data_IF_401457038274
#
_entry.id   IF_401457038274
#
_cell.length_a   1.000
_cell.length_b   1.000
_cell.length_c   1.000
_cell.angle_alpha   90.00
_cell.angle_beta   90.00
_cell.angle_gamma   90.00
#
_symmetry.space_group_name_H-M   'P 1'
#
loop_
_entity.id
_entity.type
_entity.pdbx_description
1 polymer ?
#
# COMPACT_ATOMS: atom_id res chain seq x y z
N UNK A 1 -15.17 -2.46 23.67
CA UNK A 1 -14.83 -3.36 22.45
C UNK A 1 -13.70 -3.32 21.83
N UNK A 2 -12.80 -3.89 21.23
CA UNK A 2 -10.97 -3.79 21.19
C UNK A 2 -10.63 -3.10 19.70
N UNK A 3 -10.11 -2.58 19.04
CA UNK A 3 -9.47 -2.34 17.94
C UNK A 3 -9.61 -3.74 16.91
N UNK A 4 -9.49 -4.75 17.19
CA UNK A 4 -9.72 -6.13 16.78
C UNK A 4 -11.30 -6.23 16.07
N UNK A 5 -12.15 -5.82 16.81
CA UNK A 5 -13.17 -6.02 16.05
C UNK A 5 -13.69 -5.09 15.50
N UNK A 6 -13.23 -3.76 15.28
CA UNK A 6 -12.91 -2.50 14.24
C UNK A 6 -12.25 -3.21 12.82
N UNK A 7 -11.39 -3.72 13.22
CA UNK A 7 -10.12 -4.37 12.20
C UNK A 7 -10.90 -5.45 11.35
N UNK A 8 -11.43 -6.38 11.87
CA UNK A 8 -12.00 -7.74 11.72
C UNK A 8 -13.56 -7.19 10.69
N UNK A 9 -13.58 -6.26 10.94
CA UNK A 9 -15.29 -5.73 10.22
C UNK A 9 -14.54 -5.30 8.84
N UNK A 10 -13.94 -4.22 9.64
CA UNK A 10 -13.51 -3.41 8.37
C UNK A 10 -12.37 -4.06 7.04
N UNK A 11 -12.26 -5.49 7.46
CA UNK A 11 -11.22 -6.54 6.61
C UNK A 11 -12.78 -7.45 5.79
N UNK A 12 -13.48 -7.44 6.39
CA UNK A 12 -14.26 -8.18 6.15
C UNK A 12 -15.38 -7.06 5.02
N UNK A 13 -15.50 -6.22 4.98
CA UNK A 13 -16.06 -5.25 3.96
C UNK A 13 -15.16 -4.97 3.12
N UNK A 14 -13.88 -4.82 2.91
CA UNK A 14 -12.79 -4.43 2.04
C UNK A 14 -12.97 -6.05 1.12
N UNK A 15 -13.13 -7.03 1.63
CA UNK A 15 -13.15 -8.29 0.96
C UNK A 15 -14.31 -8.18 -0.05
N UNK A 16 -15.29 -7.50 0.55
CA UNK A 16 -16.40 -7.72 -0.62
C UNK A 16 -16.55 -6.25 -1.49
N UNK A 17 -15.64 -5.40 -1.03
CA UNK A 17 -15.47 -3.90 -1.85
C UNK A 17 -14.67 -3.87 -3.20
N UNK A 18 -14.74 -3.92 -4.23
CA UNK A 18 -14.48 -3.56 -5.71
C UNK A 18 -12.86 -2.61 -5.85
N UNK A 19 -12.89 -2.54 -4.71
CA UNK A 19 -11.67 -1.63 -4.62
C UNK A 19 -10.70 -2.23 -4.24
N UNK A 20 -10.54 -3.28 -3.24
CA UNK A 20 -9.82 -4.23 -2.95
C UNK A 20 -9.36 -5.24 -4.03
N UNK A 21 -10.22 -5.57 -4.74
CA UNK A 21 -9.86 -6.73 -5.69
C UNK A 21 -9.17 -5.66 -7.12
N UNK A 22 -9.19 -4.58 -7.05
CA UNK A 22 -8.74 -3.46 -7.82
C UNK A 22 -7.31 -3.40 -7.65
N UNK A 23 -7.34 -3.14 -6.14
CA UNK A 23 -5.51 -3.17 -6.08
C UNK A 23 -4.96 -4.60 -6.10
N UNK A 24 -5.62 -5.99 -5.90
CA UNK A 24 -5.09 -6.97 -6.05
C UNK A 24 -4.86 -7.71 -7.72
N UNK A 25 -5.35 -7.10 -8.63
CA UNK A 25 -5.37 -6.70 -10.18
C UNK A 25 -4.08 -5.82 -10.48
N UNK A 26 -4.29 -5.26 -9.85
CA UNK A 26 -2.96 -3.67 -10.13
C UNK A 26 -1.26 -4.64 -9.50
N UNK A 27 -1.60 -5.13 -8.80
CA UNK A 27 -0.22 -5.62 -8.19
C UNK A 27 0.28 -6.84 -9.15
N UNK A 28 -1.17 -8.13 -9.32
CA UNK A 28 -1.04 -9.07 -10.19
C UNK A 28 -0.57 -8.33 -11.36
N UNK A 29 -0.61 -7.45 -12.47
CA UNK A 29 -0.55 -6.97 -13.30
C UNK A 29 0.53 -5.82 -13.30
N UNK A 30 1.32 -5.38 -12.03
CA UNK A 30 2.79 -4.98 -11.71
C UNK A 30 3.71 -6.61 -11.69
N UNK A 31 3.55 -7.55 -11.53
CA UNK A 31 4.12 -8.46 -11.22
C UNK A 31 4.25 -9.38 -12.41
N UNK A 32 2.77 -9.75 -12.88
CA UNK A 32 3.54 -11.17 -13.78
C UNK A 32 3.37 -10.32 -15.39
N UNK A 33 2.94 -8.60 -15.62
CA UNK A 33 2.96 -7.87 -16.65
C UNK A 33 4.70 -7.68 -17.12
N UNK A 34 5.33 -7.31 -15.82
CA UNK A 34 6.98 -7.08 -16.08
C UNK A 34 7.40 -8.06 -16.01
N UNK A 35 7.25 -9.63 -15.37
CA UNK A 35 7.67 -10.77 -15.37
C UNK A 35 7.28 -11.64 -17.01
N UNK A 36 6.22 -10.80 -17.60
CA UNK A 36 6.08 -11.62 -19.00
C UNK A 36 6.70 -10.74 -20.06
N UNK A 37 7.55 -9.49 -19.69
CA UNK A 37 7.98 -8.81 -20.55
C UNK A 37 9.51 -9.10 -20.43
N UNK A 38 9.87 -9.83 -19.86
CA UNK A 38 11.22 -10.03 -19.56
C UNK A 38 11.14 -11.58 -20.20
N UNK A 39 10.18 -12.59 -20.35
CA UNK A 39 10.20 -13.48 -20.56
C UNK A 39 10.93 -13.42 -22.03
N UNK A 40 9.99 -12.43 -23.16
CA UNK A 40 10.44 -11.50 -24.73
C UNK A 40 11.53 -11.78 -24.89
N UNK A 41 12.55 -11.21 -23.76
CA UNK A 41 13.62 -10.85 -24.15
C UNK A 41 14.47 -11.73 -23.08
N UNK A 42 15.42 -11.46 -21.90
CA UNK A 42 16.28 -12.35 -21.69
C UNK A 42 15.23 -12.10 -20.59
N UNK A 43 15.15 -13.71 -19.26
CA UNK A 43 14.11 -13.85 -18.57
C UNK A 43 15.70 -14.12 -17.36
N UNK A 44 15.96 -13.07 -17.04
CA UNK A 44 17.29 -12.54 -16.11
C UNK A 44 16.39 -12.01 -14.77
N UNK A 45 16.66 -12.99 -13.47
CA UNK A 45 15.97 -12.53 -12.54
C UNK A 45 15.99 -11.02 -11.76
N UNK A 46 17.63 -10.89 -11.52
CA UNK A 46 17.59 -10.12 -11.01
C UNK A 46 17.53 -8.25 -11.63
N UNK A 47 17.87 -8.35 -12.70
CA UNK A 47 16.72 -6.98 -13.44
C UNK A 47 15.65 -6.95 -13.62
N UNK A 48 14.65 -8.02 -13.47
CA UNK A 48 13.43 -8.16 -12.83
C UNK A 48 12.83 -7.80 -11.33
N UNK A 49 13.92 -8.15 -10.57
CA UNK A 49 13.61 -7.55 -9.31
C UNK A 49 13.62 -6.19 -8.94
N UNK A 50 14.81 -5.61 -10.28
CA UNK A 50 15.28 -4.27 -9.82
C UNK A 50 14.52 -3.36 -10.33
N UNK A 51 14.01 -3.55 -11.65
CA UNK A 51 12.58 -2.99 -12.08
C UNK A 51 11.26 -3.52 -11.64
N UNK A 52 10.88 -4.16 -10.87
CA UNK A 52 9.68 -4.79 -9.88
C UNK A 52 10.05 -3.61 -8.53
N UNK A 53 11.52 -3.28 -8.26
CA UNK A 53 11.58 -2.33 -7.38
C UNK A 53 11.10 -0.87 -7.39
N UNK A 54 11.99 -0.55 -8.67
CA UNK A 54 11.84 0.65 -9.00
C UNK A 54 9.98 0.94 -9.63
N UNK A 55 9.47 0.39 -9.95
CA UNK A 55 7.52 0.37 -10.07
C UNK A 55 6.98 0.30 -8.99
N UNK A 56 7.60 -0.44 -7.72
CA UNK A 56 6.83 -0.51 -6.48
C UNK A 56 7.17 0.86 -5.41
N UNK A 57 8.52 1.21 -5.45
CA UNK A 57 8.76 3.04 -4.85
C UNK A 57 7.71 3.40 -5.26
N UNK A 58 7.23 3.69 -6.48
CA UNK A 58 6.04 4.69 -6.98
C UNK A 58 4.55 3.90 -6.82
N UNK A 59 4.16 3.42 -7.04
CA UNK A 59 2.84 2.47 -7.49
C UNK A 59 2.44 2.17 -5.80
N UNK A 60 3.71 1.30 -4.65
CA UNK A 60 3.00 0.87 -3.49
C UNK A 60 2.11 2.59 -2.46
N UNK A 61 3.12 3.68 -2.41
CA UNK A 61 2.68 4.97 -1.42
C UNK A 61 1.46 4.74 -2.24
N UNK A 62 1.28 5.55 -3.89
CA UNK A 62 0.23 6.13 -4.25
C UNK A 62 -0.69 4.93 -4.49
N UNK A 63 -1.27 3.84 -4.37
CA UNK A 63 -2.04 2.65 -4.04
C UNK A 63 -2.56 2.66 -2.24
N UNK A 64 -1.29 2.65 -1.25
CA UNK A 64 -1.61 3.07 -0.16
C UNK A 64 -2.21 4.77 0.35
N UNK A 65 -1.86 5.75 -0.29
CA UNK A 65 -2.82 6.85 -0.32
C UNK A 65 -4.16 6.37 -0.77
N UNK A 66 -4.64 5.94 -2.06
CA UNK A 66 -5.77 5.77 -2.53
C UNK A 66 -6.51 5.13 -2.04
N UNK A 67 -6.24 3.98 -1.32
CA UNK A 67 -7.04 2.93 -0.39
C UNK A 67 -7.09 3.50 1.08
N UNK A 68 -6.23 4.76 1.55
CA UNK A 68 -6.30 4.89 3.14
C UNK A 68 -7.45 6.19 3.01
N UNK A 69 -6.97 7.08 1.93
CA UNK A 69 -7.32 8.73 2.29
C UNK A 69 -9.26 8.49 2.86
N UNK A 70 -9.93 7.66 2.30
CA UNK A 70 -11.66 8.00 2.64
C UNK A 70 -11.74 7.03 4.37
N UNK A 71 -10.39 6.56 4.78
CA UNK A 71 -10.75 5.76 6.23
C UNK A 71 -11.31 6.48 7.15
N UNK A 72 -11.71 7.63 7.32
CA UNK A 72 -12.28 8.04 8.55
C UNK A 72 -13.32 9.16 7.99
N UNK A 73 -12.44 10.03 7.09
CA UNK A 73 -13.02 11.06 6.61
C UNK A 73 -14.75 10.78 5.52
N UNK A 74 -14.18 9.68 5.17
CA UNK A 74 -16.16 9.15 4.16
C UNK A 74 -16.93 8.74 5.44
N UNK A 75 -16.63 8.13 6.26
CA UNK A 75 -17.45 7.77 7.30
C UNK A 75 -18.32 9.04 7.90
N UNK A 76 -17.44 10.08 7.91
CA UNK A 76 -17.67 11.20 8.90
C UNK A 76 -18.89 11.96 7.90
N UNK A 77 -18.28 11.98 6.35
CA UNK A 77 -19.35 13.09 5.38
C UNK A 77 -20.72 12.08 5.22
N UNK A 78 -20.43 10.41 4.94
CA UNK A 78 -21.75 10.19 5.29
C UNK A 78 -23.02 9.83 6.71
N UNK A 79 -22.01 10.53 7.54
CA UNK A 79 -22.85 10.15 8.34
C UNK A 79 -22.71 9.18 9.36
N UNK A 80 -22.39 7.63 8.55
CA UNK A 80 -22.14 6.69 9.43
C UNK A 80 -21.09 6.67 10.88
N UNK A 81 -20.37 7.91 10.74
CA UNK A 81 -19.55 8.14 11.77
C UNK A 81 -20.16 8.09 13.31
N UNK A 82 -21.10 8.76 12.98
CA UNK A 82 -22.30 8.89 13.96
C UNK A 82 -22.61 7.58 14.96
N UNK A 83 -22.92 6.65 13.89
CA UNK A 83 -23.33 5.29 14.81
C UNK A 83 -22.24 4.26 15.15
N UNK A 84 -21.28 4.51 14.48
CA UNK A 84 -19.74 3.77 15.07
C UNK A 84 -19.31 4.73 16.38
N UNK A 85 -19.60 5.68 16.59
CA UNK A 85 -19.39 6.23 17.94
C UNK A 85 -20.63 6.61 18.86
N UNK A 86 -21.61 5.97 18.87
CA UNK A 86 -22.62 5.51 19.76
C UNK A 86 -22.32 4.29 20.50
N UNK A 87 -20.88 3.41 20.45
CA UNK A 87 -20.63 2.56 20.63
C UNK A 87 -19.62 2.92 21.68
N UNK A 88 -18.79 2.47 22.58
CA UNK A 88 -17.96 2.72 23.62
C UNK A 88 -16.34 2.14 23.35
N UNK A 89 -16.13 2.96 22.04
CA UNK A 89 -15.06 3.32 21.34
C UNK A 89 -13.74 4.29 21.28
N UNK A 90 -12.52 4.09 21.62
CA UNK A 90 -12.16 5.67 21.17
C UNK A 90 -11.79 5.69 20.30
N UNK A 91 -11.31 6.78 20.15
CA UNK A 91 -10.93 7.57 18.58
C UNK A 91 -9.41 6.45 18.50
N UNK A 92 -8.62 6.20 19.34
CA UNK A 92 -7.60 5.50 18.95
C UNK A 92 -7.87 3.96 18.42
N UNK A 93 -8.72 3.30 18.91
CA UNK A 93 -9.37 2.01 18.62
C UNK A 93 -9.77 2.05 17.22
N UNK A 94 -10.34 3.29 16.80
CA UNK A 94 -10.88 3.18 15.57
C UNK A 94 -9.76 3.36 14.20
N UNK A 95 -8.85 4.59 14.80
CA UNK A 95 -7.31 4.39 13.77
C UNK A 95 -6.82 3.47 13.94
N UNK A 96 -6.58 2.81 14.79
CA UNK A 96 -5.58 1.21 14.96
C UNK A 96 -6.41 0.09 14.15
N UNK A 97 -7.79 -0.08 14.63
CA UNK A 97 -8.48 -1.01 13.66
C UNK A 97 -8.63 -0.92 12.19
N UNK A 98 -8.51 0.55 11.56
CA UNK A 98 -8.76 0.81 10.09
C UNK A 98 -7.19 0.64 9.44
N UNK A 99 -6.37 1.17 10.11
CA UNK A 99 -4.88 0.99 9.69
C UNK A 99 -4.53 -0.49 9.63
N UNK A 100 -4.73 -1.26 10.70
CA UNK A 100 -4.25 -3.12 10.69
C UNK A 100 -5.50 -3.27 9.12
N UNK A 101 -6.29 -2.72 9.45
CA UNK A 101 -7.82 -3.88 8.00
C UNK A 101 -6.95 -3.40 6.72
N UNK A 102 -6.34 -1.89 6.46
CA UNK A 102 -6.40 -1.32 5.19
C UNK A 102 -4.69 -1.93 5.31
N UNK A 103 -3.43 -1.93 5.69
CA UNK A 103 -2.45 -1.99 5.83
C UNK A 103 -2.72 -4.27 4.92
N UNK A 104 -3.03 -4.90 6.02
CA UNK A 104 -3.68 -6.59 5.70
C UNK A 104 -4.07 -6.50 4.41
N UNK A 105 -5.08 -5.62 3.82
CA UNK A 105 -5.59 -6.20 2.27
C UNK A 105 -4.25 -5.42 1.73
N UNK A 106 -3.81 -4.59 1.50
CA UNK A 106 -2.47 -4.03 0.58
C UNK A 106 -1.28 -5.17 0.99
N UNK A 107 -1.14 -5.61 1.98
CA UNK A 107 0.18 -6.78 2.18
C UNK A 107 -0.21 -7.76 1.47
N UNK A 108 -1.72 -8.27 1.68
CA UNK A 108 -1.95 -9.68 1.09
C UNK A 108 -2.08 -9.87 -0.73
N UNK A 109 -2.63 -8.59 -0.81
CA UNK A 109 -2.50 -7.89 -2.34
C UNK A 109 -1.20 -8.17 -3.14
N UNK A 110 0.27 -7.60 -2.53
CA UNK A 110 1.54 -8.35 -2.48
C UNK A 110 2.00 -9.53 -2.41
N UNK A 111 1.67 -9.68 -0.93
CA UNK A 111 1.90 -11.57 -0.71
C UNK A 111 1.31 -12.33 -1.97
N UNK A 112 0.44 -12.20 -2.55
CA UNK A 112 -0.34 -12.71 -3.64
C UNK A 112 0.27 -12.29 -5.05
N UNK A 113 1.06 -11.34 -5.17
CA UNK A 113 1.44 -11.55 -5.97
C UNK A 113 2.87 -11.80 -5.99
N UNK A 114 3.61 -11.87 -4.77
CA UNK A 114 4.88 -12.58 -5.26
C UNK A 114 5.04 -13.76 -4.88
N UNK A 115 3.94 -14.61 -4.31
CA UNK A 115 3.79 -15.77 -4.78
C UNK A 115 3.71 -16.33 -5.87
N UNK A 116 2.79 -15.75 -6.80
CA UNK A 116 2.45 -16.16 -8.29
C UNK A 116 3.55 -15.58 -8.99
N UNK A 117 4.55 -14.57 -8.78
CA UNK A 117 5.07 -14.39 -9.34
C UNK A 117 7.06 -15.50 -9.05
N UNK A 118 6.86 -15.43 -7.76
CA UNK A 118 7.99 -16.66 -7.29
C UNK A 118 8.08 -17.84 -8.19
N UNK A 119 6.16 -18.43 -8.08
CA UNK A 119 6.33 -19.76 -8.88
C UNK A 119 6.59 -19.36 -10.51
N UNK A 120 6.40 -18.49 -11.30
CA UNK A 120 6.93 -18.26 -12.77
C UNK A 120 8.06 -18.37 -12.86
N UNK A 121 8.88 -17.15 -11.75
CA UNK A 121 10.14 -17.14 -12.09
C UNK A 121 11.27 -18.04 -11.43
N UNK A 122 10.42 -19.02 -10.66
CA UNK A 122 11.51 -19.80 -10.10
C UNK A 122 11.72 -21.16 -11.53
N UNK A 123 10.36 -21.19 -12.63
CA UNK A 123 10.13 -22.19 -13.60
C UNK A 123 11.04 -21.21 -14.85
N UNK A 124 11.09 -20.51 -14.85
CA UNK A 124 11.09 -19.74 -16.22
C UNK A 124 12.33 -18.28 -16.26
N UNK A 125 12.75 -18.33 -15.04
CA UNK A 125 14.23 -17.03 -14.76
C UNK A 125 15.05 -17.72 -14.43
N UNK A 126 16.69 -17.17 -15.01
CA UNK A 126 17.82 -17.48 -14.39
C UNK A 126 18.53 -16.99 -13.50
N UNK A 127 18.99 -17.33 -12.64
CA UNK A 127 19.24 -16.82 -11.50
C UNK A 127 18.51 -16.56 -10.69
N UNK A 128 17.39 -17.21 -10.43
CA UNK A 128 15.85 -16.97 -9.10
C UNK A 128 16.30 -16.85 -7.45
N UNK A 129 16.18 -16.20 -7.18
CA UNK A 129 16.20 -16.10 -5.83
C UNK A 129 15.46 -15.62 -5.02
N UNK A 130 14.81 -16.49 -3.74
CA UNK A 130 13.63 -16.55 -3.29
C UNK A 130 13.51 -15.90 -1.99
N UNK A 131 15.09 -15.40 -1.59
CA UNK A 131 14.85 -14.58 -0.84
C UNK A 131 14.74 -13.34 -1.27
N UNK A 132 15.98 -12.54 -2.10
CA UNK A 132 15.20 -11.18 -2.84
C UNK A 132 13.76 -10.91 -2.88
N UNK A 133 13.46 -12.02 -3.84
CA UNK A 133 11.59 -11.84 -4.29
C UNK A 133 10.93 -11.52 -2.85
N UNK A 134 11.26 -12.37 -1.77
CA UNK A 134 10.60 -12.27 -0.26
C UNK A 134 11.06 -10.74 0.15
N UNK A 135 11.85 -10.52 0.54
CA UNK A 135 12.42 -9.31 0.82
C UNK A 135 11.71 -8.17 -0.15
N UNK A 136 11.54 -8.25 -1.12
CA UNK A 136 10.88 -7.02 -2.14
C UNK A 136 9.72 -6.94 -1.78
N UNK A 137 8.73 -8.04 -1.49
CA UNK A 137 7.53 -8.37 -1.06
C UNK A 137 7.59 -7.63 0.49
N UNK A 138 8.43 -8.30 1.39
CA UNK A 138 7.74 -8.11 2.72
C UNK A 138 8.41 -6.17 3.10
N UNK A 139 9.69 -6.01 2.38
CA UNK A 139 9.76 -4.22 2.47
C UNK A 139 8.55 -3.50 1.84
N UNK A 140 8.09 -4.02 0.51
CA UNK A 140 7.30 -3.09 0.10
C UNK A 140 6.03 -3.17 1.22
N UNK A 141 5.57 -4.56 1.68
CA UNK A 141 4.28 -4.40 2.77
C UNK A 141 4.34 -3.62 3.94
N UNK A 142 5.60 -3.30 4.37
CA UNK A 142 5.85 -2.36 5.38
C UNK A 142 6.11 -0.55 5.15
N UNK A 143 6.42 -0.73 3.83
CA UNK A 143 6.31 0.61 2.65
C UNK A 143 4.98 1.14 2.42
N UNK A 144 3.69 0.14 2.05
CA UNK A 144 2.55 0.28 2.19
C UNK A 144 2.11 0.71 3.33
N UNK A 145 2.75 0.09 4.53
CA UNK A 145 2.26 0.21 5.99
C UNK A 145 2.26 1.89 6.56
N UNK A 146 3.39 1.96 5.83
CA UNK A 146 3.95 3.53 6.30
C UNK A 146 2.81 4.32 5.89
N UNK A 147 2.62 4.88 4.67
CA UNK A 147 1.84 5.65 4.03
C UNK A 147 0.18 4.99 3.95
N UNK A 148 -0.36 4.07 4.49
CA UNK A 148 -1.44 4.03 4.92
C UNK A 148 -1.72 4.40 6.50
N UNK A 149 -0.06 4.47 7.48
CA UNK A 149 -0.59 5.06 8.39
C UNK A 149 -0.43 7.03 8.58
N UNK A 150 0.26 7.24 7.67
CA UNK A 150 0.21 8.60 6.94
C UNK A 150 -1.53 9.30 6.60
N UNK A 151 -1.99 8.19 5.81
CA UNK A 151 -3.77 8.19 4.88
C UNK A 151 -4.57 8.35 5.58
N UNK A 152 -4.52 7.02 6.75
CA UNK A 152 -4.90 7.49 7.87
C UNK A 152 -5.55 8.75 8.71
N UNK A 153 -3.77 8.43 9.25
CA UNK A 153 -3.60 9.72 10.43
C UNK A 153 -4.36 11.35 9.94
N UNK A 154 -3.95 11.55 8.59
CA UNK A 154 -4.47 12.73 7.97
C UNK A 154 -6.08 12.61 7.34
N UNK A 155 -6.67 11.51 7.50
CA UNK A 155 -7.47 11.68 7.34
C UNK A 155 -8.68 11.42 8.73
N UNK A 156 -7.99 11.22 9.88
CA UNK A 156 -8.55 11.69 11.13
C UNK A 156 -8.61 13.17 11.83
N UNK A 157 -7.40 14.01 11.12
CA UNK A 157 -6.98 15.16 11.51
C UNK A 157 -7.57 15.80 10.62
N UNK A 158 -8.25 16.16 9.26
CA UNK A 158 -8.54 17.10 8.31
C UNK A 158 -10.19 16.63 8.21
N UNK A 159 -10.54 17.91 7.99
CA UNK A 159 -12.05 18.03 8.40
C UNK A 159 -13.03 17.46 6.86
N UNK A 160 -12.60 17.64 5.74
CA UNK A 160 -13.05 17.74 4.78
C UNK A 160 -11.72 16.43 3.23
N UNK A 161 -12.38 15.55 2.67
CA UNK A 161 -11.83 14.49 2.03
C UNK A 161 -10.59 15.10 0.67
N UNK A 162 -11.11 16.14 0.17
CA UNK A 162 -10.34 17.03 -0.43
C UNK A 162 -8.94 17.88 0.35
N UNK A 163 -8.95 18.07 1.72
CA UNK A 163 -7.93 17.99 2.43
C UNK A 163 -7.25 17.16 2.48
N UNK A 164 -7.37 16.09 2.97
CA UNK A 164 -6.97 14.84 3.14
C UNK A 164 -5.76 14.08 1.59
N UNK A 165 -6.82 14.51 0.75
CA UNK A 165 -6.24 13.60 -0.59
C UNK A 165 -5.03 14.76 -1.01
N UNK A 166 -5.17 16.43 -0.78
CA UNK A 166 -4.20 17.69 -1.36
C UNK A 166 -3.32 17.52 -0.39
N UNK A 167 -2.82 16.55 0.92
CA UNK A 167 -2.49 16.89 1.91
C UNK A 167 -1.02 15.24 1.42
N UNK A 168 -2.27 14.12 1.74
CA UNK A 168 -1.48 13.16 1.42
C UNK A 168 -0.76 12.95 0.29
N UNK A 169 -0.99 13.23 -1.14
CA UNK A 169 -0.24 13.68 -2.43
C UNK A 169 0.39 14.38 -2.35
N UNK A 170 0.53 15.52 -1.33
CA UNK A 170 1.84 16.68 -1.37
C UNK A 170 2.80 16.05 -0.56
N UNK A 171 2.51 14.76 0.76
CA UNK A 171 3.49 14.99 0.94
C UNK A 171 4.23 13.21 0.17
N UNK A 172 3.07 12.68 -0.70
CA UNK A 172 3.75 11.39 -1.48
C UNK A 172 4.54 12.78 -2.46
N UNK A 173 4.93 13.48 -3.26
CA UNK A 173 5.12 13.94 -3.96
C UNK A 173 6.60 14.52 -3.13
N UNK A 174 6.67 14.82 -1.67
CA UNK A 174 7.76 15.49 -0.76
C UNK A 174 8.84 14.25 -0.47
N UNK A 175 8.07 12.84 -0.37
CA UNK A 175 8.39 11.69 0.25
C UNK A 175 9.38 11.27 -0.66
N UNK A 176 8.46 11.00 -2.05
CA UNK A 176 8.74 9.76 -3.33
C UNK A 176 9.34 10.28 -4.15
N UNK A 177 8.33 11.67 -4.56
CA UNK A 177 9.49 12.00 -5.83
C UNK A 177 11.00 13.06 -5.38
N UNK A 178 10.55 14.10 -4.81
CA UNK A 178 11.55 14.61 -4.10
C UNK A 178 12.70 14.08 -3.36
N UNK A 179 12.75 13.44 -2.65
CA UNK A 179 13.38 12.93 -1.69
C UNK A 179 14.75 12.51 -2.09
N UNK A 180 14.90 12.07 -3.40
CA UNK A 180 16.15 11.86 -3.92
C UNK A 180 17.14 13.33 -4.49
N UNK A 181 16.09 14.56 -4.97
CA UNK A 181 16.68 15.66 -5.18
C UNK A 181 17.34 16.12 -3.51
N UNK A 182 16.44 16.38 -2.60
CA UNK A 182 16.36 16.88 -1.42
C UNK A 182 18.09 16.30 -1.03
N UNK A 183 18.14 15.09 -1.16
CA UNK A 183 19.49 13.60 -0.37
C UNK A 183 20.34 14.66 -1.02
N UNK A 184 20.33 14.79 -2.57
CA UNK A 184 21.61 15.07 -3.33
C UNK A 184 22.19 16.62 -2.57
N UNK A 185 20.87 17.67 -2.78
CA UNK A 185 21.50 19.07 -2.42
C UNK A 185 22.28 18.97 -1.01
N UNK A 186 21.26 18.14 0.18
CA UNK A 186 22.43 18.61 1.17
C UNK A 186 23.66 17.40 0.98
N UNK A 187 23.69 16.71 0.40
CA UNK A 187 24.83 16.25 0.41
C UNK A 187 26.12 17.02 -0.73
N UNK A 188 25.39 17.81 -1.38
CA UNK A 188 26.75 18.99 -1.92
C UNK A 188 26.76 20.06 -1.04
N UNK A 189 25.99 20.12 0.16
CA UNK A 189 26.27 21.30 1.28
C UNK A 189 27.02 20.67 1.79
N UNK A 190 27.41 19.94 2.35
CA UNK A 190 28.58 19.20 3.50
C UNK A 190 29.85 18.25 2.63
#
# INVERSE_FOLDING_TARGET
>A
MSWRAIARNDLRIARRARGAWGLVVVFLLAYLGIAGAFLYGTPEFTPYVDVLGFVFAALVPLLAIVFGYESVVGERTSGSAALTLSFPHSRLDLAVGKFVARTAVIAGAIGLGTLLSGIVTAVAFDGFDPLALLGLGVVSAAYAAVFVALATGLSMGLATTRRVITAAFGAYIGLVVFWTQFVDIVALML
#
